data_IF_584503762212
#
_entry.id   IF_584503762212
#
_cell.length_a   1.000
_cell.length_b   1.000
_cell.length_c   1.000
_cell.angle_alpha   90.00
_cell.angle_beta   90.00
_cell.angle_gamma   90.00
#
_symmetry.space_group_name_H-M   'P 1'
#
loop_
_entity.id
_entity.type
_entity.pdbx_description
1 polymer ?
#
# COMPACT_ATOMS: atom_id res chain seq x y z
N UNK A 1 37.55 -19.77 80.54
CA UNK A 1 37.44 -20.22 79.57
C UNK A 1 36.58 -20.65 78.83
N UNK A 2 35.60 -19.44 78.13
CA UNK A 2 34.41 -19.79 77.33
C UNK A 2 35.11 -19.12 75.84
N UNK A 3 34.74 -19.58 74.89
CA UNK A 3 35.47 -19.38 73.65
C UNK A 3 34.46 -18.17 72.74
N UNK A 4 35.31 -17.51 71.94
CA UNK A 4 34.08 -17.28 70.25
C UNK A 4 34.27 -17.94 69.34
N UNK A 5 33.23 -18.35 69.08
CA UNK A 5 32.84 -19.33 68.29
C UNK A 5 31.62 -18.85 67.38
N UNK A 6 31.43 -18.08 66.46
CA UNK A 6 30.24 -18.07 66.09
C UNK A 6 30.04 -16.25 65.53
N UNK A 7 31.30 -15.91 64.40
CA UNK A 7 31.11 -14.55 63.80
C UNK A 7 31.45 -14.40 62.19
N UNK A 8 32.03 -15.54 61.98
CA UNK A 8 33.09 -15.68 60.74
C UNK A 8 32.48 -16.44 59.71
N UNK A 9 31.42 -17.64 59.96
CA UNK A 9 30.16 -17.71 58.85
C UNK A 9 29.02 -16.91 57.91
N UNK A 10 28.70 -16.07 58.12
CA UNK A 10 27.91 -15.30 57.54
C UNK A 10 28.28 -14.01 56.34
N UNK A 11 29.61 -13.91 56.67
CA UNK A 11 30.47 -12.83 55.90
C UNK A 11 30.64 -13.88 54.92
N UNK A 12 31.41 -14.96 54.80
CA UNK A 12 31.59 -15.77 53.11
C UNK A 12 30.38 -15.96 52.09
N UNK A 13 28.77 -16.52 52.81
CA UNK A 13 27.66 -16.54 51.89
C UNK A 13 27.10 -14.93 51.56
N UNK A 14 27.05 -13.92 52.44
CA UNK A 14 26.17 -12.66 51.68
C UNK A 14 27.75 -12.48 50.70
N UNK A 15 28.75 -12.14 50.60
CA UNK A 15 29.78 -12.14 49.21
C UNK A 15 29.50 -12.73 48.31
N UNK A 16 29.16 -14.33 48.59
CA UNK A 16 28.87 -15.22 47.35
C UNK A 16 27.51 -14.44 46.99
N UNK A 17 26.48 -14.80 47.65
CA UNK A 17 25.26 -14.14 47.21
C UNK A 17 25.34 -12.76 46.30
N UNK A 18 26.27 -11.95 46.88
CA UNK A 18 26.09 -10.01 45.99
C UNK A 18 27.46 -10.56 44.88
N UNK A 19 28.30 -11.61 44.52
CA UNK A 19 28.60 -11.73 43.84
C UNK A 19 27.85 -12.25 42.20
N UNK A 20 27.06 -13.44 43.17
CA UNK A 20 25.73 -13.73 41.76
C UNK A 20 24.98 -12.95 41.69
N UNK A 21 24.44 -11.92 42.53
CA UNK A 21 23.58 -11.01 41.85
C UNK A 21 24.02 -10.17 40.89
N UNK A 22 25.40 -9.67 41.28
CA UNK A 22 26.57 -8.76 39.90
C UNK A 22 26.48 -8.93 38.83
N UNK A 23 26.97 -11.15 39.21
CA UNK A 23 26.93 -11.85 37.63
C UNK A 23 25.85 -11.90 36.92
N UNK A 24 24.28 -11.96 37.40
CA UNK A 24 22.96 -11.89 36.95
C UNK A 24 22.82 -10.46 35.78
N UNK A 25 22.78 -9.79 36.75
CA UNK A 25 23.08 -7.86 36.58
C UNK A 25 23.55 -7.82 35.40
N UNK A 26 24.15 -8.11 35.17
CA UNK A 26 25.77 -8.12 33.91
C UNK A 26 25.05 -8.27 32.82
N UNK A 27 25.06 -9.86 33.07
CA UNK A 27 24.22 -11.16 32.12
C UNK A 27 22.45 -10.24 31.42
N UNK A 28 21.89 -9.39 32.35
CA UNK A 28 20.82 -8.99 31.72
C UNK A 28 20.96 -7.76 30.98
N UNK A 29 22.00 -6.69 31.58
CA UNK A 29 22.50 -5.85 30.85
C UNK A 29 22.96 -5.96 29.71
N UNK A 30 24.39 -7.16 29.23
CA UNK A 30 24.56 -7.73 28.17
C UNK A 30 23.58 -8.03 27.24
N UNK A 31 22.23 -8.68 27.80
CA UNK A 31 21.62 -9.37 26.52
C UNK A 31 20.48 -7.78 25.94
N UNK A 32 19.97 -6.98 27.33
CA UNK A 32 19.59 -6.23 27.01
C UNK A 32 20.13 -4.88 25.98
N UNK A 33 21.47 -5.19 25.74
CA UNK A 33 22.52 -4.29 24.80
C UNK A 33 22.73 -5.13 23.65
N UNK A 34 22.74 -6.33 23.49
CA UNK A 34 22.27 -6.69 22.10
C UNK A 34 21.20 -6.71 21.84
N UNK A 35 19.71 -7.07 22.05
CA UNK A 35 18.75 -6.57 21.46
C UNK A 35 18.31 -5.22 21.27
N UNK A 36 19.49 -4.23 21.85
CA UNK A 36 19.30 -3.05 21.19
C UNK A 36 20.02 -2.75 19.98
N UNK A 37 20.62 -3.49 19.98
CA UNK A 37 22.09 -3.78 19.09
C UNK A 37 21.56 -4.35 17.48
N UNK A 38 20.93 -4.94 17.87
CA UNK A 38 19.92 -5.80 17.14
C UNK A 38 18.99 -4.99 16.31
N UNK A 39 18.05 -4.36 16.89
CA UNK A 39 17.32 -3.03 16.87
C UNK A 39 17.11 -2.44 15.98
N UNK A 40 18.89 -1.51 16.36
CA UNK A 40 19.34 -0.84 15.08
C UNK A 40 19.87 -1.05 14.09
N UNK A 41 20.31 -2.43 14.12
CA UNK A 41 20.59 -2.83 12.97
C UNK A 41 19.14 -3.46 11.44
N UNK A 42 18.69 -3.95 12.10
CA UNK A 42 17.48 -3.86 11.57
C UNK A 42 16.97 -2.89 10.98
N UNK A 43 16.47 -1.40 11.86
CA UNK A 43 16.14 -0.50 11.09
C UNK A 43 17.39 0.17 10.71
N UNK A 44 18.37 -0.04 10.26
CA UNK A 44 19.09 0.37 9.42
C UNK A 44 19.11 -0.48 7.81
N UNK A 45 18.67 -1.63 8.62
CA UNK A 45 19.01 -2.53 7.26
C UNK A 45 17.57 -2.34 6.48
N UNK A 46 16.36 -1.75 7.34
CA UNK A 46 14.82 -1.07 6.73
C UNK A 46 14.89 -0.21 5.97
N UNK A 47 15.88 0.81 6.46
CA UNK A 47 15.95 2.20 6.15
C UNK A 47 16.85 1.96 4.59
N UNK A 48 18.00 1.39 4.55
CA UNK A 48 18.72 0.47 3.34
C UNK A 48 18.39 0.47 2.31
N UNK A 49 17.07 -0.86 2.35
CA UNK A 49 15.52 -1.42 1.80
C UNK A 49 15.29 -0.28 1.11
N UNK A 50 14.67 0.63 1.64
CA UNK A 50 13.64 1.86 1.14
C UNK A 50 14.47 2.93 0.75
N UNK A 51 15.46 3.01 0.78
CA UNK A 51 16.54 3.61 -0.36
C UNK A 51 16.92 3.26 -1.71
N UNK A 52 16.61 1.53 -1.93
CA UNK A 52 17.05 1.21 -2.42
C UNK A 52 15.78 0.82 -3.69
N UNK A 53 14.44 0.76 -3.35
CA UNK A 53 13.23 1.08 -3.57
C UNK A 53 13.61 2.62 -4.65
N UNK A 54 13.65 3.19 -3.34
CA UNK A 54 13.56 5.05 -3.76
C UNK A 54 14.19 5.49 -5.04
N UNK A 55 15.84 4.57 -4.59
CA UNK A 55 16.17 4.69 -6.00
C UNK A 55 15.90 4.15 -7.50
N UNK A 56 15.86 3.19 -7.15
CA UNK A 56 15.07 2.25 -8.05
C UNK A 56 14.21 3.11 -9.21
N UNK A 57 13.25 3.85 -8.26
CA UNK A 57 11.98 4.18 -8.73
C UNK A 57 12.16 5.68 -9.36
N UNK A 58 13.34 6.36 -8.51
CA UNK A 58 14.38 7.77 -9.99
C UNK A 58 14.67 6.93 -10.93
N UNK A 59 15.02 6.35 -11.03
CA UNK A 59 15.46 5.63 -12.61
C UNK A 59 14.64 4.73 -13.26
N UNK A 60 13.52 4.27 -12.71
CA UNK A 60 12.85 3.66 -13.58
C UNK A 60 11.85 4.92 -13.97
N UNK A 61 11.52 6.43 -13.19
CA UNK A 61 11.26 7.86 -13.45
C UNK A 61 11.71 7.72 -14.45
N UNK A 62 13.22 8.31 -14.28
CA UNK A 62 13.78 8.85 -15.22
C UNK A 62 13.84 8.85 -16.44
N UNK A 63 14.00 7.14 -17.04
CA UNK A 63 13.77 6.56 -18.35
C UNK A 63 12.86 6.83 -19.28
N UNK A 64 11.30 6.79 -18.23
CA UNK A 64 10.29 7.15 -18.74
C UNK A 64 9.67 8.78 -18.83
N UNK A 65 10.61 10.09 -18.04
CA UNK A 65 10.12 10.79 -17.84
C UNK A 65 10.18 11.83 -19.47
N UNK A 66 10.65 11.16 -20.82
CA UNK A 66 10.24 11.78 -21.64
C UNK A 66 9.00 11.17 -22.56
N UNK A 67 8.93 9.99 -22.52
CA UNK A 67 7.47 9.44 -22.89
C UNK A 67 6.08 9.77 -22.21
N UNK A 68 6.16 10.42 -21.01
CA UNK A 68 5.76 10.20 -20.25
C UNK A 68 4.75 9.12 -19.59
N UNK A 69 5.09 7.95 -19.38
CA UNK A 69 4.48 6.78 -19.10
C UNK A 69 5.41 6.55 -17.44
N UNK A 70 4.15 6.24 -16.33
CA UNK A 70 4.72 5.92 -15.56
C UNK A 70 4.47 4.47 -15.23
N UNK A 71 5.32 3.57 -14.65
CA UNK A 71 4.87 2.05 -14.65
C UNK A 71 4.54 2.15 -12.93
N UNK A 72 3.66 1.30 -12.50
CA UNK A 72 3.18 1.44 -11.36
C UNK A 72 2.97 -0.34 -10.72
N UNK A 73 4.36 -0.92 -10.21
CA UNK A 73 4.38 -2.07 -10.47
C UNK A 73 4.02 -2.19 -8.85
N UNK A 74 3.53 -1.94 -7.75
CA UNK A 74 2.94 -2.23 -6.60
C UNK A 74 1.94 -2.05 -5.92
N UNK A 75 1.73 -2.12 -4.29
CA UNK A 75 0.85 -1.95 -4.10
C UNK A 75 0.15 -0.13 -3.60
N UNK A 76 -0.78 -0.18 -3.80
CA UNK A 76 -0.97 0.96 -3.64
C UNK A 76 -1.58 1.44 -2.09
N UNK A 77 -0.04 2.46 -1.54
CA UNK A 77 -0.41 3.27 -0.19
C UNK A 77 0.04 4.86 -0.89
N UNK A 78 0.26 5.19 0.68
CA UNK A 78 0.39 6.93 0.77
C UNK A 78 1.71 7.33 -0.11
N UNK A 79 3.15 6.33 0.06
CA UNK A 79 4.24 6.69 -0.50
C UNK A 79 4.20 6.26 -1.88
N UNK A 80 3.41 5.48 -2.25
CA UNK A 80 3.40 5.17 -3.96
C UNK A 80 2.59 5.95 -4.84
N UNK A 81 1.22 6.20 -4.05
CA UNK A 81 0.70 7.25 -4.86
C UNK A 81 1.09 8.84 -4.63
N UNK A 82 2.08 9.29 -3.75
CA UNK A 82 2.84 10.58 -3.20
C UNK A 82 3.74 10.60 -4.40
N UNK A 83 4.12 9.23 -4.84
CA UNK A 83 5.43 9.25 -6.01
C UNK A 83 4.92 9.46 -7.64
N UNK A 84 3.49 9.01 -7.58
CA UNK A 84 2.54 9.12 -9.07
C UNK A 84 2.24 10.54 -9.19
N UNK A 85 1.68 11.14 -8.26
CA UNK A 85 0.77 12.36 -7.97
C UNK A 85 2.16 13.51 -8.23
N UNK A 86 3.59 13.35 -7.84
CA UNK A 86 4.68 14.24 -7.36
C UNK A 86 5.07 14.14 -9.06
N UNK A 87 5.40 12.84 -9.52
CA UNK A 87 5.57 13.03 -11.16
C UNK A 87 4.46 13.71 -12.13
N UNK A 88 3.14 12.99 -12.09
CA UNK A 88 2.33 13.48 -13.36
C UNK A 88 2.17 14.88 -12.77
N UNK A 89 2.27 15.48 -11.69
CA UNK A 89 1.92 16.57 -11.47
C UNK A 89 3.37 17.82 -11.68
N UNK A 90 4.54 17.44 -11.72
CA UNK A 90 5.58 17.52 -12.35
C UNK A 90 5.81 17.68 -13.59
N UNK A 91 5.33 17.08 -14.57
CA UNK A 91 5.08 16.45 -15.69
C UNK A 91 4.23 17.71 -16.22
N UNK A 92 3.14 17.69 -15.67
CA UNK A 92 1.65 18.72 -16.03
C UNK A 92 2.48 20.31 -15.66
N UNK A 93 3.54 20.50 -14.80
CA UNK A 93 4.19 21.69 -14.93
C UNK A 93 5.11 22.59 -15.84
N UNK A 94 5.96 20.91 -16.28
CA UNK A 94 6.36 21.25 -17.79
C UNK A 94 5.67 20.93 -18.86
N UNK A 95 4.46 20.29 -19.23
CA UNK A 95 4.20 20.61 -20.64
C UNK A 95 2.78 21.52 -20.68
N UNK A 96 2.76 22.83 -19.73
CA UNK A 96 2.00 23.49 -19.87
C UNK A 96 1.74 24.45 -21.27
N UNK A 97 3.06 24.28 -21.77
CA UNK A 97 2.64 24.59 -23.29
C UNK A 97 2.64 23.58 -24.71
N UNK A 98 1.87 22.31 -23.61
CA UNK A 98 1.42 21.02 -24.50
C UNK A 98 0.34 20.28 -24.12
N UNK A 99 -0.77 21.00 -23.83
CA UNK A 99 -1.99 20.74 -23.50
C UNK A 99 -2.31 19.38 -24.11
N UNK A 100 -2.34 18.65 -25.18
CA UNK A 100 -2.14 17.41 -26.30
C UNK A 100 -1.48 16.12 -25.77
N UNK A 101 -0.24 16.45 -24.85
CA UNK A 101 0.66 15.72 -24.62
C UNK A 101 -0.26 14.35 -23.76
N UNK A 102 0.22 13.19 -24.20
CA UNK A 102 -0.72 12.13 -23.47
C UNK A 102 0.02 11.70 -22.57
N UNK A 103 -0.24 11.13 -21.04
CA UNK A 103 0.14 11.06 -19.87
C UNK A 103 -0.45 9.61 -20.04
N UNK A 104 0.62 8.28 -19.69
CA UNK A 104 0.28 6.63 -19.33
C UNK A 104 0.08 6.63 -17.98
N UNK A 105 -0.44 5.88 -17.24
CA UNK A 105 0.04 5.34 -16.06
C UNK A 105 -0.29 3.50 -16.50
N UNK A 106 0.85 3.32 -16.37
CA UNK A 106 0.99 1.64 -16.00
C UNK A 106 0.35 0.69 -15.07
N UNK A 107 -0.70 -0.04 -14.91
CA UNK A 107 -0.69 -0.48 -13.26
C UNK A 107 -0.77 -2.10 -13.83
N UNK A 108 0.54 -2.27 -13.01
CA UNK A 108 0.59 -3.86 -12.30
C UNK A 108 0.53 -3.97 -11.06
N UNK A 109 -0.67 -3.92 -10.30
CA UNK A 109 -0.98 -3.67 -8.98
C UNK A 109 -2.13 -4.50 -8.31
N UNK A 110 -1.74 -5.16 -7.05
CA UNK A 110 -2.66 -5.56 -6.38
C UNK A 110 -3.81 -4.90 -5.08
N UNK A 111 -3.72 -3.73 -5.55
CA UNK A 111 -4.33 -2.68 -4.93
C UNK A 111 -3.61 -2.30 -3.84
N UNK A 112 -4.73 -2.26 -2.54
CA UNK A 112 -3.96 -2.00 -1.47
C UNK A 112 -4.81 -0.84 -0.63
N UNK A 113 -4.82 0.44 0.36
CA UNK A 113 -5.20 1.67 1.04
C UNK A 113 -6.20 2.09 -0.18
N UNK A 114 -7.44 2.18 0.83
CA UNK A 114 -8.06 2.87 0.35
C UNK A 114 -8.49 4.74 -0.58
N UNK A 115 -7.83 5.03 0.89
CA UNK A 115 -8.07 6.33 1.00
C UNK A 115 -6.83 6.85 0.25
N UNK A 116 -5.58 6.30 0.30
CA UNK A 116 -4.35 6.89 -1.11
C UNK A 116 -5.12 6.78 -1.98
N UNK A 117 -5.58 5.72 -2.86
CA UNK A 117 -6.22 4.63 -3.71
C UNK A 117 -7.26 5.88 -4.59
N UNK A 118 -8.49 6.81 -3.16
CA UNK A 118 -9.13 7.85 -3.35
C UNK A 118 -8.39 8.90 -4.09
N UNK A 119 -7.50 9.12 -3.16
CA UNK A 119 -6.78 10.20 -3.08
C UNK A 119 -6.49 10.16 -4.64
N UNK A 120 -5.39 9.29 -5.09
CA UNK A 120 -4.83 8.94 -6.80
C UNK A 120 -6.11 9.29 -7.34
N UNK A 121 -7.29 8.45 -7.58
CA UNK A 121 -8.15 8.82 -8.64
C UNK A 121 -8.50 10.07 -8.78
N UNK A 122 -8.84 10.43 -7.82
CA UNK A 122 -9.35 11.99 -7.72
C UNK A 122 -8.01 13.02 -8.48
N UNK A 123 -6.99 12.64 -8.25
CA UNK A 123 -5.84 13.90 -8.89
C UNK A 123 -5.77 13.47 -10.54
N UNK A 124 -6.23 12.21 -10.85
CA UNK A 124 -5.87 11.52 -12.15
C UNK A 124 -7.10 12.05 -12.64
N UNK A 125 -8.64 11.86 -12.53
CA UNK A 125 -9.93 12.34 -12.92
C UNK A 125 -9.23 14.18 -13.15
N UNK A 126 -8.68 14.64 -12.22
CA UNK A 126 -8.36 16.60 -12.23
C UNK A 126 -7.71 16.30 -13.83
N UNK A 127 -6.53 15.71 -13.55
CA UNK A 127 -5.25 15.84 -14.59
C UNK A 127 -6.01 15.14 -16.19
N UNK A 128 -7.15 14.28 -16.21
CA UNK A 128 -8.08 14.06 -17.57
C UNK A 128 -8.57 15.14 -18.11
N UNK A 129 -9.01 15.97 -17.22
CA UNK A 129 -9.63 16.94 -17.74
C UNK A 129 -9.13 18.29 -18.16
N UNK A 130 -7.62 17.93 -17.92
CA UNK A 130 -6.79 18.96 -18.74
C UNK A 130 -6.05 18.28 -19.58
N UNK A 131 -5.64 16.90 -19.64
CA UNK A 131 -4.70 16.60 -21.05
C UNK A 131 -5.42 14.89 -21.57
N UNK A 132 -5.04 14.46 -22.06
CA UNK A 132 -5.28 12.81 -22.49
C UNK A 132 -4.67 12.30 -21.68
N UNK A 133 -5.21 11.49 -20.50
CA UNK A 133 -4.61 10.63 -19.55
C UNK A 133 -4.83 9.18 -20.05
N UNK A 134 -4.16 8.36 -20.47
CA UNK A 134 -4.28 6.55 -20.83
C UNK A 134 -3.97 6.10 -19.32
N UNK A 135 -4.57 4.77 -18.82
CA UNK A 135 -4.76 3.81 -18.33
C UNK A 135 -4.70 2.51 -18.60
N UNK A 136 -3.25 1.77 -17.88
CA UNK A 136 -3.04 0.61 -18.75
C UNK A 136 -3.39 -0.22 -17.29
N UNK A 137 -4.32 -1.20 -17.64
CA UNK A 137 -4.43 -2.52 -16.49
C UNK A 137 -3.47 -3.25 -17.30
N UNK A 138 -2.34 -4.16 -16.73
CA UNK A 138 -1.25 -5.20 -17.18
C UNK A 138 -0.49 -6.22 -15.84
N UNK A 139 -0.63 -7.27 -16.55
CA UNK A 139 -0.44 -8.69 -16.02
C UNK A 139 -1.91 -9.23 -15.13
N UNK A 140 -1.42 -7.83 -13.68
CA UNK A 140 -2.75 -8.08 -12.40
C UNK A 140 -3.09 -6.60 -11.84
N UNK A 141 -4.11 -6.22 -12.36
CA UNK A 141 -4.98 -5.12 -11.90
C UNK A 141 -6.13 -5.92 -10.74
N UNK A 142 -6.14 -5.52 -9.77
CA UNK A 142 -6.71 -6.05 -8.47
C UNK A 142 -7.49 -4.76 -7.79
N UNK A 143 -8.63 -4.97 -7.26
CA UNK A 143 -8.92 -4.35 -5.61
C UNK A 143 -8.85 -2.97 -5.94
N UNK A 144 -8.40 -1.79 -5.21
CA UNK A 144 -7.90 -0.42 -5.30
C UNK A 144 -7.57 0.03 -6.85
N UNK A 145 -7.22 -0.97 -7.26
CA UNK A 145 -5.99 -0.50 -8.77
C UNK A 145 -7.35 -0.55 -9.42
N UNK A 146 -7.91 -1.20 -9.51
CA UNK A 146 -9.31 -1.29 -10.54
C UNK A 146 -10.08 -0.08 -10.64
N UNK A 147 -9.83 0.48 -9.30
CA UNK A 147 -10.59 2.06 -9.28
C UNK A 147 -10.02 3.15 -9.51
N UNK A 148 -8.79 2.90 -9.64
CA UNK A 148 -7.44 3.93 -10.16
C UNK A 148 -7.83 3.42 -11.26
N UNK A 149 -7.53 3.12 -12.32
CA UNK A 149 -7.40 2.28 -13.55
C UNK A 149 -8.90 3.05 -14.44
N UNK A 150 -10.40 3.39 -13.24
CA UNK A 150 -11.30 4.11 -14.03
C UNK A 150 -10.85 5.82 -13.98
N UNK A 151 -9.52 6.27 -13.60
CA UNK A 151 -9.94 7.89 -13.84
C UNK A 151 -9.09 7.87 -14.62
N UNK A 152 -8.61 7.00 -15.80
CA UNK A 152 -8.12 7.50 -17.36
C UNK A 152 -9.35 8.08 -18.31
N UNK A 153 -8.61 8.64 -19.15
CA UNK A 153 -9.65 9.34 -20.21
C UNK A 153 -9.72 7.95 -21.26
N UNK A 154 -8.91 7.44 -21.20
CA UNK A 154 -8.80 5.97 -22.04
C UNK A 154 -8.30 4.82 -21.09
N UNK A 155 -9.28 3.99 -20.92
CA UNK A 155 -8.49 2.81 -20.37
C UNK A 155 -8.22 1.92 -21.09
N UNK A 156 -7.11 1.22 -21.22
CA UNK A 156 -6.63 -0.25 -22.16
C UNK A 156 -6.66 -1.16 -20.66
N UNK A 157 -6.46 -2.25 -21.41
CA UNK A 157 -6.02 -3.43 -20.27
C UNK A 157 -5.09 -4.37 -21.90
N UNK A 158 -3.87 -5.09 -21.02
CA UNK A 158 -2.82 -5.75 -22.13
C UNK A 158 -3.79 -7.41 -21.68
N UNK A 159 -3.46 -8.06 -22.91
CA UNK A 159 -3.81 -9.34 -23.03
C UNK A 159 -3.41 -10.33 -21.81
N UNK A 160 -4.18 -11.34 -21.32
CA UNK A 160 -4.14 -12.30 -20.24
C UNK A 160 -3.50 -11.15 -18.75
N UNK A 161 -4.24 -10.61 -18.80
CA UNK A 161 -4.15 -9.31 -17.38
C UNK A 161 -5.35 -10.32 -17.05
N UNK A 162 -5.25 -10.74 -15.42
CA UNK A 162 -6.25 -10.82 -14.51
C UNK A 162 -6.58 -9.47 -13.47
N UNK A 163 -7.90 -9.28 -14.35
CA UNK A 163 -8.42 -7.97 -13.38
C UNK A 163 -9.53 -8.53 -12.46
N UNK A 164 -9.25 -8.23 -11.10
CA UNK A 164 -9.95 -8.43 -9.87
C UNK A 164 -10.76 -7.28 -9.23
N UNK A 165 -12.18 -7.69 -8.74
CA UNK A 165 -12.92 -6.58 -8.01
C UNK A 165 -13.60 -7.10 -6.93
N UNK A 166 -13.01 -6.87 -5.69
CA UNK A 166 -13.59 -7.67 -4.70
C UNK A 166 -14.42 -6.48 -3.63
N UNK A 167 -15.09 -6.51 -2.95
CA UNK A 167 -15.26 -5.92 -1.65
C UNK A 167 -13.99 -5.08 -0.85
N UNK A 168 -14.20 -3.99 -0.19
CA UNK A 168 -13.13 -3.31 0.92
C UNK A 168 -13.22 -4.35 1.92
N UNK A 169 -12.15 -4.96 2.32
CA UNK A 169 -11.56 -5.81 3.86
C UNK A 169 -11.13 -4.74 4.61
N UNK A 170 -11.11 -5.69 5.91
CA UNK A 170 -10.33 -4.49 6.49
C UNK A 170 -10.77 -5.40 8.42
N UNK A 171 -10.26 -5.12 9.54
CA UNK A 171 -10.52 -5.63 10.96
C UNK A 171 -10.89 -4.57 11.95
N UNK A 172 -12.05 -4.93 12.46
CA UNK A 172 -12.44 -3.79 13.25
C UNK A 172 -12.56 -4.30 14.63
N UNK A 173 -12.31 -3.62 15.71
CA UNK A 173 -11.51 -4.02 16.81
C UNK A 173 -12.85 -2.65 18.22
N UNK A 174 -12.88 -3.04 19.28
CA UNK A 174 -14.13 -2.30 19.95
C UNK A 174 -15.23 -3.23 20.77
N UNK A 175 -16.04 -2.14 21.35
CA UNK A 175 -17.19 -3.09 22.02
C UNK A 175 -18.28 -2.82 20.49
N UNK A 176 -19.96 -3.69 21.08
CA UNK A 176 -20.21 -3.87 20.03
C UNK A 176 -21.04 -2.44 19.06
N UNK A 177 -21.24 -1.20 19.50
CA UNK A 177 -21.68 -0.55 18.66
C UNK A 177 -20.44 0.24 18.39
N UNK A 178 -19.31 0.14 18.55
CA UNK A 178 -17.84 0.52 17.90
C UNK A 178 -17.78 -0.63 16.68
N UNK A 179 -18.06 -1.48 16.43
CA UNK A 179 -17.95 -3.09 15.97
C UNK A 179 -18.96 -2.61 14.69
N UNK A 180 -20.12 -2.35 14.85
CA UNK A 180 -21.44 -1.48 14.45
C UNK A 180 -21.20 -0.44 13.29
N UNK A 181 -20.68 0.76 13.74
CA UNK A 181 -20.23 1.83 13.19
C UNK A 181 -19.30 1.64 11.90
N UNK A 182 -18.29 0.60 12.33
CA UNK A 182 -17.16 0.58 11.58
C UNK A 182 -17.62 -0.60 10.43
N UNK A 183 -18.77 -1.32 10.36
CA UNK A 183 -19.45 -1.91 9.40
C UNK A 183 -19.62 -0.95 8.54
N UNK A 184 -20.92 -0.53 9.43
CA UNK A 184 -21.47 0.75 8.33
C UNK A 184 -20.61 1.49 7.89
N UNK A 185 -19.66 2.16 8.12
CA UNK A 185 -18.82 2.64 7.24
C UNK A 185 -18.20 1.93 6.33
N UNK A 186 -17.76 0.97 6.58
CA UNK A 186 -17.63 -0.43 5.40
C UNK A 186 -18.22 -0.19 4.28
N UNK A 187 -19.58 -0.26 4.61
CA UNK A 187 -20.78 -0.68 3.48
C UNK A 187 -21.09 0.52 2.79
N UNK A 188 -20.72 2.11 3.41
CA UNK A 188 -20.68 2.93 2.79
C UNK A 188 -19.33 3.18 1.71
N UNK A 189 -18.05 2.89 1.72
CA UNK A 189 -17.28 2.71 1.32
C UNK A 189 -17.13 1.80 0.09
N UNK A 190 -17.76 0.50 0.13
CA UNK A 190 -17.69 -0.50 -0.77
C UNK A 190 -19.12 0.08 -2.09
N UNK A 191 -19.73 0.71 -1.13
CA UNK A 191 -20.89 1.46 -2.36
C UNK A 191 -20.19 2.84 -3.13
N UNK A 192 -19.37 3.27 -2.20
CA UNK A 192 -18.76 4.80 -2.99
C UNK A 192 -17.40 3.75 -4.19
N UNK A 193 -16.81 2.90 -4.18
CA UNK A 193 -16.13 2.29 -4.84
C UNK A 193 -16.61 1.27 -6.11
N UNK A 194 -18.23 0.91 -5.90
CA UNK A 194 -18.92 0.48 -6.73
C UNK A 194 -19.40 1.52 -7.68
N UNK A 195 -19.51 2.77 -6.72
CA UNK A 195 -20.05 4.05 -7.80
C UNK A 195 -18.73 4.25 -8.84
N UNK A 196 -17.24 4.43 -8.41
CA UNK A 196 -16.68 4.82 -9.34
C UNK A 196 -16.43 3.92 -10.73
N UNK A 197 -16.37 2.49 -10.01
CA UNK A 197 -16.67 1.21 -11.32
C UNK A 197 -17.57 1.54 -12.49
N UNK A 198 -18.81 1.57 -12.15
CA UNK A 198 -20.41 2.11 -12.39
C UNK A 198 -20.41 3.16 -13.50
N UNK A 199 -19.63 4.55 -13.18
CA UNK A 199 -19.76 5.58 -13.84
C UNK A 199 -19.37 5.30 -15.43
N UNK A 200 -18.23 4.61 -15.80
CA UNK A 200 -18.25 4.25 -16.74
C UNK A 200 -17.95 2.43 -17.29
N UNK A 201 -18.75 1.50 -16.81
CA UNK A 201 -19.06 0.53 -17.09
C UNK A 201 -20.66 0.53 -17.62
N UNK A 202 -20.65 -0.76 -18.08
CA UNK A 202 -21.77 -0.89 -18.24
C UNK A 202 -22.83 -1.76 -17.27
N UNK A 203 -22.64 -1.46 -16.22
CA UNK A 203 -23.12 -2.22 -14.81
C UNK A 203 -23.74 -1.11 -14.22
N UNK A 204 -24.68 -1.05 -13.24
CA UNK A 204 -24.88 -0.74 -12.32
C UNK A 204 -24.47 -0.78 -11.07
N UNK A 205 -24.75 -0.14 -9.97
CA UNK A 205 -23.81 -0.13 -8.66
C UNK A 205 -24.14 -1.75 -8.09
N UNK A 206 -25.54 -1.58 -8.08
CA UNK A 206 -26.37 -2.89 -7.47
C UNK A 206 -25.44 -4.37 -8.50
N UNK A 207 -25.47 -4.22 -9.62
CA UNK A 207 -24.81 -5.35 -10.36
C UNK A 207 -23.29 -5.72 -9.46
N UNK A 208 -22.57 -4.66 -9.80
CA UNK A 208 -21.15 -4.79 -9.18
C UNK A 208 -21.00 -4.87 -7.70
N UNK A 209 -22.30 -4.48 -6.61
CA UNK A 209 -21.85 -4.64 -5.60
C UNK A 209 -22.72 -6.64 -5.24
N UNK A 210 -24.02 -7.17 -5.86
CA UNK A 210 -23.80 -8.40 -6.01
C UNK A 210 -23.06 -9.69 -6.35
N UNK A 211 -21.97 -8.76 -7.49
CA UNK A 211 -21.10 -9.64 -8.21
C UNK A 211 -19.85 -9.80 -6.96
N UNK A 212 -19.58 -8.84 -6.50
CA UNK A 212 -18.10 -8.38 -5.68
C UNK A 212 -18.07 -9.23 -4.51
N UNK A 213 -19.76 -9.43 -4.16
CA UNK A 213 -20.00 -9.57 -2.49
C UNK A 213 -19.30 -11.11 -1.79
N UNK A 214 -18.55 -11.07 -0.88
CA UNK A 214 -18.08 -12.25 -0.51
C UNK A 214 -17.55 -12.81 -1.18
N UNK A 215 -16.61 -12.50 -2.20
CA UNK A 215 -15.73 -13.15 -3.54
C UNK A 215 -14.91 -12.12 -3.95
N UNK A 216 -14.14 -13.24 -4.38
CA UNK A 216 -13.24 -12.68 -5.64
C UNK A 216 -13.72 -12.50 -6.89
N UNK A 217 -13.96 -11.46 -7.57
CA UNK A 217 -14.87 -11.60 -8.47
C UNK A 217 -13.76 -10.96 -9.60
N UNK A 218 -12.92 -12.10 -10.38
CA UNK A 218 -11.70 -12.56 -11.58
C UNK A 218 -12.35 -12.46 -13.11
N UNK A 219 -11.78 -10.98 -13.60
CA UNK A 219 -12.49 -10.91 -15.27
C UNK A 219 -10.86 -11.41 -15.93
N UNK A 220 -11.30 -11.81 -16.95
CA UNK A 220 -10.19 -11.41 -18.32
C UNK A 220 -10.46 -10.38 -18.87
N UNK A 221 -9.25 -10.09 -19.70
CA UNK A 221 -8.93 -8.67 -19.95
C UNK A 221 -10.22 -8.40 -21.39
N UNK A 222 -10.59 -9.49 -22.42
CA UNK A 222 -11.72 -9.11 -22.79
C UNK A 222 -12.96 -9.33 -22.06
N UNK A 223 -13.44 -10.38 -20.79
CA UNK A 223 -14.82 -9.80 -19.99
C UNK A 223 -14.65 -7.96 -19.69
N UNK A 224 -13.59 -7.60 -18.95
CA UNK A 224 -13.38 -6.61 -18.57
C UNK A 224 -13.38 -5.46 -19.60
N UNK A 225 -13.62 -5.95 -20.82
CA UNK A 225 -13.82 -4.76 -22.30
C UNK A 225 -14.99 -4.86 -22.49
N UNK A 226 -15.56 -6.14 -22.35
CA UNK A 226 -17.35 -6.34 -22.35
C UNK A 226 -18.22 -5.75 -21.42
N UNK A 227 -18.07 -5.74 -20.08
CA UNK A 227 -18.58 -5.02 -18.92
C UNK A 227 -17.74 -3.86 -18.85
N UNK A 228 -17.25 -2.93 -20.36
CA UNK A 228 -16.80 -1.47 -20.16
C UNK A 228 -15.95 -0.81 -19.18
N UNK A 229 -15.25 -1.88 -18.16
CA UNK A 229 -14.11 -1.83 -17.55
C UNK A 229 -12.70 -1.25 -18.04
N UNK A 230 -12.89 -1.37 -19.16
CA UNK A 230 -11.80 -1.43 -20.04
C UNK A 230 -12.47 -0.72 -21.64
N UNK A 231 -11.59 0.46 -21.97
CA UNK A 231 -11.84 0.93 -23.99
C UNK A 231 -11.64 0.00 -24.45
N UNK A 232 -10.18 -0.84 -24.37
CA UNK A 232 -9.79 -1.47 -26.12
C UNK A 232 -8.97 -2.36 -24.72
N UNK A 233 -8.66 -3.47 -25.41
CA UNK A 233 -7.95 -4.73 -25.45
C UNK A 233 -6.20 -4.07 -26.02
N UNK A 234 -5.61 -4.36 -25.73
CA UNK A 234 -4.18 -3.99 -26.46
C UNK A 234 -3.04 -5.36 -26.13
#
# INVERSE_FOLDING_TARGET
>A
MSGCEGKCAGKGEQSTLDTLRAEKLMQEIRASKADADLAETLAAAAELAHRKDLRRWDFEIAGDAESRVFRFPTSINQDSVSAVIDTMSRWDRLDQDRPDRTYELVLTSPGGMIMPGVSLYNHLRRLGERRPLVTVASGFCASMATVVHQAGTRRLIERGTSYLIHDASGSAYGDVSSLRDQADWMDRINKDLHRFLAERSNLSVEEIGERAKRRDWTLTAEEAVELGFADELV
#
